data_IF_267792705175
#
_entry.id   IF_267792705175
#
_cell.length_a   1.000
_cell.length_b   1.000
_cell.length_c   1.000
_cell.angle_alpha   90.00
_cell.angle_beta   90.00
_cell.angle_gamma   90.00
#
_symmetry.space_group_name_H-M   'P 1'
#
loop_
_entity.id
_entity.type
_entity.pdbx_description
1 polymer ?
#
# COMPACT_ATOMS: atom_id res chain seq x y z
N UNK A 1 1.09 -14.89 63.97
CA UNK A 1 1.27 -15.42 62.70
C UNK A 1 -0.10 -16.22 62.79
N UNK A 2 -0.09 -17.86 63.15
CA UNK A 2 -1.00 -18.66 63.04
C UNK A 2 -2.65 -17.66 62.83
N UNK A 3 -2.73 -16.86 63.97
CA UNK A 3 -3.96 -16.19 64.01
C UNK A 3 -4.34 -15.27 62.95
N UNK A 4 -3.14 -14.43 62.43
CA UNK A 4 -3.02 -14.00 61.33
C UNK A 4 -4.12 -14.80 59.94
N UNK A 5 -3.01 -15.55 59.49
CA UNK A 5 -3.75 -16.68 58.34
C UNK A 5 -4.81 -17.10 58.50
N UNK A 6 -5.28 -17.34 59.92
CA UNK A 6 -6.77 -17.94 59.83
C UNK A 6 -7.64 -16.61 59.89
N UNK A 7 -7.57 -15.60 60.38
CA UNK A 7 -8.21 -14.54 60.08
C UNK A 7 -8.98 -13.93 58.33
N UNK A 8 -7.75 -14.20 57.82
CA UNK A 8 -7.61 -13.78 56.17
C UNK A 8 -8.31 -15.12 55.07
N UNK A 9 -7.92 -16.13 55.85
CA UNK A 9 -8.91 -17.32 55.27
C UNK A 9 -10.29 -17.27 55.52
N UNK A 10 -10.64 -16.72 56.84
CA UNK A 10 -12.08 -16.51 57.17
C UNK A 10 -12.94 -15.49 56.40
N UNK A 11 -11.87 -14.20 56.05
CA UNK A 11 -12.32 -13.22 55.44
C UNK A 11 -12.67 -13.68 53.83
N UNK A 12 -11.52 -13.97 53.34
CA UNK A 12 -11.72 -14.64 52.06
C UNK A 12 -12.70 -15.85 51.77
N UNK A 13 -13.17 -16.59 52.97
CA UNK A 13 -14.26 -17.55 52.55
C UNK A 13 -15.70 -16.77 52.88
N UNK A 14 -15.58 -16.12 53.54
CA UNK A 14 -17.21 -15.00 53.66
C UNK A 14 -16.89 -13.73 52.39
N UNK A 15 -16.21 -13.85 51.83
CA UNK A 15 -15.83 -13.09 50.41
C UNK A 15 -16.34 -14.20 48.78
N UNK A 16 -15.66 -14.96 49.30
CA UNK A 16 -16.20 -15.71 48.41
C UNK A 16 -17.67 -16.39 48.60
N UNK A 17 -18.07 -16.93 50.01
CA UNK A 17 -19.99 -17.26 49.95
C UNK A 17 -20.49 -15.67 49.21
N UNK A 18 -20.13 -14.83 49.31
CA UNK A 18 -21.11 -13.67 49.51
C UNK A 18 -21.14 -13.41 47.94
N UNK A 19 -19.65 -13.89 46.81
CA UNK A 19 -19.52 -13.62 45.46
C UNK A 19 -19.86 -14.64 44.67
N UNK A 20 -19.91 -15.64 45.45
CA UNK A 20 -21.31 -16.55 44.98
C UNK A 20 -22.85 -16.89 45.20
N UNK A 21 -22.74 -16.31 45.98
CA UNK A 21 -24.76 -16.28 46.45
C UNK A 21 -25.24 -14.72 45.27
N UNK A 22 -24.16 -13.92 44.91
CA UNK A 22 -24.53 -12.63 44.16
C UNK A 22 -24.65 -13.33 42.70
N UNK A 23 -23.42 -13.97 42.42
CA UNK A 23 -23.45 -14.61 41.31
C UNK A 23 -24.55 -15.82 40.84
N UNK A 24 -25.27 -16.11 41.63
CA UNK A 24 -26.78 -17.04 41.52
C UNK A 24 -27.45 -16.55 41.47
N UNK A 25 -27.90 -15.68 42.22
CA UNK A 25 -29.24 -14.41 42.62
C UNK A 25 -29.21 -13.73 41.04
N UNK A 26 -28.11 -13.09 40.33
CA UNK A 26 -27.99 -12.52 39.48
C UNK A 26 -27.24 -13.40 38.13
N UNK A 27 -27.65 -14.93 38.01
CA UNK A 27 -27.12 -15.61 37.08
C UNK A 27 -28.17 -15.42 35.65
N UNK A 28 -28.92 -15.28 35.94
CA UNK A 28 -30.18 -15.13 34.95
C UNK A 28 -29.91 -13.73 34.17
N UNK A 29 -29.90 -12.31 34.90
CA UNK A 29 -29.30 -11.34 34.25
C UNK A 29 -28.39 -11.00 33.70
N UNK A 30 -27.52 -11.70 34.39
CA UNK A 30 -25.75 -12.08 33.87
C UNK A 30 -25.58 -12.73 32.00
N UNK A 31 -26.71 -13.49 31.85
CA UNK A 31 -27.09 -14.44 30.97
C UNK A 31 -28.06 -13.44 29.99
N UNK A 32 -28.60 -12.75 30.27
CA UNK A 32 -29.43 -12.01 29.81
C UNK A 32 -28.49 -10.48 29.04
N UNK A 33 -27.40 -10.14 30.32
CA UNK A 33 -26.76 -9.17 29.91
C UNK A 33 -25.71 -9.54 28.75
N UNK A 34 -25.18 -10.95 28.96
CA UNK A 34 -24.09 -11.34 27.91
C UNK A 34 -25.05 -11.75 26.34
N UNK A 35 -26.20 -11.95 26.55
CA UNK A 35 -27.20 -12.43 25.37
C UNK A 35 -27.31 -10.70 24.69
N UNK A 36 -28.03 -10.03 25.15
CA UNK A 36 -28.02 -8.68 24.66
C UNK A 36 -27.09 -7.79 24.54
N UNK A 37 -25.89 -8.16 24.89
CA UNK A 37 -24.18 -7.60 24.19
C UNK A 37 -23.80 -8.45 22.63
N UNK A 38 -24.10 -9.76 23.12
CA UNK A 38 -24.16 -10.77 21.77
C UNK A 38 -25.02 -10.18 20.48
N UNK A 39 -26.23 -9.57 21.03
CA UNK A 39 -27.41 -9.53 20.15
C UNK A 39 -26.88 -7.86 19.67
N UNK A 40 -26.64 -7.05 20.27
CA UNK A 40 -25.74 -6.13 20.14
C UNK A 40 -24.67 -6.42 19.13
N UNK A 41 -23.86 -7.09 19.74
CA UNK A 41 -22.91 -7.65 18.94
C UNK A 41 -22.91 -7.30 17.43
N UNK A 42 -23.88 -8.76 17.44
CA UNK A 42 -24.65 -9.16 15.77
C UNK A 42 -25.51 -7.97 14.82
N UNK A 43 -26.25 -7.20 15.72
CA UNK A 43 -27.07 -5.94 15.35
C UNK A 43 -25.85 -4.86 14.75
N UNK A 44 -24.60 -4.74 15.15
CA UNK A 44 -24.07 -3.86 15.12
C UNK A 44 -22.87 -4.20 13.49
N UNK A 45 -22.74 -5.80 13.70
CA UNK A 45 -22.16 -6.34 12.50
C UNK A 45 -22.97 -6.10 11.48
N UNK A 46 -24.01 -6.46 11.20
CA UNK A 46 -25.09 -6.97 10.51
C UNK A 46 -25.35 -5.00 10.01
N UNK A 47 -25.65 -4.38 10.90
CA UNK A 47 -25.20 -2.83 10.77
C UNK A 47 -23.89 -2.09 9.72
N UNK A 48 -23.01 -2.49 10.16
CA UNK A 48 -21.58 -2.34 9.34
C UNK A 48 -21.47 -3.03 8.38
N UNK A 49 -22.26 -4.20 8.09
CA UNK A 49 -22.61 -4.98 6.33
C UNK A 49 -23.89 -3.79 5.79
N UNK A 50 -24.54 -2.98 6.14
CA UNK A 50 -25.23 -2.51 5.64
C UNK A 50 -24.72 -1.03 5.42
N UNK A 51 -24.14 -0.59 6.43
CA UNK A 51 -23.02 0.53 6.41
C UNK A 51 -22.03 0.58 5.04
N UNK A 52 -21.77 1.59 4.15
CA UNK A 52 -20.78 1.83 3.18
C UNK A 52 -19.36 2.60 4.29
N UNK A 53 -18.21 1.52 4.27
CA UNK A 53 -17.05 2.04 4.99
C UNK A 53 -16.83 3.02 4.34
N UNK A 54 -16.36 4.41 5.57
CA UNK A 54 -15.95 5.13 5.20
C UNK A 54 -14.60 5.14 4.78
N UNK A 55 -14.29 6.37 3.66
CA UNK A 55 -13.30 6.35 2.42
C UNK A 55 -11.80 6.28 3.15
N UNK A 56 -11.66 6.33 4.27
CA UNK A 56 -10.33 6.10 5.17
C UNK A 56 -10.07 4.80 5.25
N UNK A 57 -11.36 4.10 5.60
CA UNK A 57 -11.17 2.55 6.41
C UNK A 57 -11.57 1.28 4.49
N UNK A 58 -11.52 2.13 3.61
CA UNK A 58 -11.59 1.37 2.46
C UNK A 58 -10.16 1.60 1.95
N UNK A 59 -9.53 2.64 2.09
CA UNK A 59 -7.76 2.79 1.79
C UNK A 59 -7.44 1.96 2.73
N UNK A 60 -7.38 2.06 3.96
CA UNK A 60 -6.76 0.89 4.88
C UNK A 60 -6.58 -0.65 4.58
N UNK A 61 -8.30 -0.99 4.36
CA UNK A 61 -8.62 -1.83 3.88
C UNK A 61 -7.73 -2.55 2.90
N UNK A 62 -8.01 -2.06 1.65
CA UNK A 62 -7.12 -2.02 0.57
C UNK A 62 -5.44 -2.31 0.69
N UNK A 63 -5.05 -1.80 1.41
CA UNK A 63 -3.90 -1.48 1.62
C UNK A 63 -3.15 -2.62 2.06
N UNK A 64 -4.02 -3.17 3.18
CA UNK A 64 -4.05 -4.32 3.84
C UNK A 64 -4.47 -5.55 3.79
N UNK A 65 -5.65 -5.65 2.61
CA UNK A 65 -5.46 -6.64 2.25
C UNK A 65 -4.28 -7.26 1.23
N UNK A 66 -4.06 -6.30 0.40
CA UNK A 66 -3.07 -6.86 -0.91
C UNK A 66 -2.00 -7.15 0.04
N UNK A 67 -1.29 -6.50 1.29
CA UNK A 67 0.09 -6.85 1.96
C UNK A 67 0.04 -7.78 2.55
N UNK A 68 -0.81 -7.94 3.61
CA UNK A 68 -1.09 -8.25 4.87
C UNK A 68 -2.00 -9.52 4.58
N UNK A 69 -2.86 -9.35 3.85
CA UNK A 69 -4.21 -10.24 4.11
C UNK A 69 -4.81 -10.32 5.30
N UNK A 70 -4.91 -8.83 5.67
CA UNK A 70 -5.60 -8.43 7.00
C UNK A 70 -6.61 -7.08 6.80
N UNK A 71 -7.13 -7.18 7.52
CA UNK A 71 -8.30 -5.47 8.02
C UNK A 71 -7.53 -4.98 7.84
N UNK A 72 -7.77 -3.77 7.29
CA UNK A 72 -7.57 -2.72 7.48
C UNK A 72 -7.75 -1.65 8.68
N UNK A 73 -8.66 -2.44 9.41
CA UNK A 73 -9.17 -1.43 11.17
C UNK A 73 -8.13 -2.16 12.19
N UNK A 74 -7.39 -3.39 11.89
CA UNK A 74 -6.27 -3.73 12.75
C UNK A 74 -4.78 -3.07 12.88
N UNK A 75 -4.65 -2.64 11.99
CA UNK A 75 -3.35 -1.26 11.05
C UNK A 75 -3.66 -0.46 11.74
N UNK A 76 -4.73 0.23 11.28
CA UNK A 76 -5.58 1.36 12.27
C UNK A 76 -5.07 1.15 14.03
N UNK A 77 -5.63 0.15 14.60
CA UNK A 77 -5.77 -0.21 16.04
C UNK A 77 -4.35 -0.55 16.32
N UNK A 78 -3.01 -0.95 15.21
CA UNK A 78 -1.92 -1.05 15.96
C UNK A 78 -1.27 0.32 15.76
N UNK A 79 -1.41 1.60 14.77
CA UNK A 79 -0.91 2.55 14.56
C UNK A 79 -1.49 3.64 15.90
N UNK A 80 -2.86 3.40 16.49
CA UNK A 80 -3.46 3.98 17.51
C UNK A 80 -2.85 3.73 18.81
N UNK A 81 -2.38 2.39 18.81
CA UNK A 81 -1.39 1.64 20.22
C UNK A 81 0.06 2.71 20.37
N UNK A 82 0.47 2.02 19.27
CA UNK A 82 1.90 2.42 18.82
C UNK A 82 1.72 4.28 19.03
N UNK A 83 0.74 4.61 18.98
CA UNK A 83 1.31 6.23 19.11
C UNK A 83 0.78 6.64 20.62
N UNK A 84 -0.08 6.11 21.52
CA UNK A 84 -0.20 6.19 23.08
C UNK A 84 1.26 5.84 23.81
N UNK A 85 1.19 4.60 23.45
CA UNK A 85 2.50 4.23 23.90
C UNK A 85 3.31 5.12 24.14
N UNK A 86 4.14 5.69 22.77
CA UNK A 86 4.89 6.27 22.67
C UNK A 86 4.86 7.73 23.14
N UNK A 87 3.57 8.19 22.99
CA UNK A 87 3.35 9.59 23.61
C UNK A 87 3.68 9.56 25.16
N UNK A 88 3.03 8.67 25.83
CA UNK A 88 2.96 8.40 27.32
C UNK A 88 4.46 8.53 27.86
N UNK A 89 5.15 7.65 26.90
CA UNK A 89 6.73 7.58 27.14
C UNK A 89 7.37 8.80 26.85
N UNK A 90 7.50 9.73 26.17
CA UNK A 90 7.62 10.61 25.56
C UNK A 90 7.56 12.12 26.45
N UNK A 91 6.08 12.04 26.84
CA UNK A 91 5.79 13.38 27.47
C UNK A 91 6.50 13.20 28.93
N UNK A 92 7.26 12.13 29.27
CA UNK A 92 7.86 12.01 31.34
C UNK A 92 9.10 12.77 30.26
N UNK A 93 9.75 12.47 29.59
CA UNK A 93 11.28 13.07 28.99
C UNK A 93 11.47 14.54 27.96
N UNK A 94 10.46 14.87 27.31
CA UNK A 94 10.34 15.85 26.39
C UNK A 94 9.17 16.21 26.64
N UNK A 95 9.09 18.06 26.08
CA UNK A 95 8.19 19.22 25.77
C UNK A 95 7.27 18.63 25.47
N UNK A 96 5.53 18.52 25.73
CA UNK A 96 4.04 18.20 25.10
C UNK A 96 4.35 18.31 23.66
N UNK A 97 4.64 19.07 23.01
CA UNK A 97 4.83 19.82 21.37
C UNK A 97 5.92 18.28 20.74
N UNK A 98 7.02 18.49 21.19
CA UNK A 98 7.80 17.58 20.71
C UNK A 98 7.94 16.32 21.30
N UNK A 99 7.20 16.06 22.39
CA UNK A 99 6.63 14.24 22.57
C UNK A 99 5.49 13.96 21.38
N UNK A 100 4.46 14.77 20.90
CA UNK A 100 3.35 14.80 20.10
C UNK A 100 3.91 14.51 18.61
N UNK A 101 5.18 15.12 18.36
CA UNK A 101 5.81 15.01 17.12
C UNK A 101 6.42 13.85 16.66
N UNK A 102 6.94 13.19 17.78
CA UNK A 102 8.10 11.81 18.29
C UNK A 102 6.56 10.82 17.88
N UNK A 103 5.86 10.94 18.61
CA UNK A 103 4.57 9.82 18.78
C UNK A 103 3.73 9.84 17.25
N UNK A 104 3.75 10.78 16.87
CA UNK A 104 3.01 11.24 15.10
C UNK A 104 4.10 10.06 14.37
N UNK A 105 5.13 10.68 14.03
CA UNK A 105 6.51 10.04 12.89
C UNK A 105 6.54 8.65 13.23
N UNK A 106 6.42 7.95 14.85
CA UNK A 106 6.47 6.89 15.17
C UNK A 106 5.24 6.00 14.89
N UNK A 107 4.41 6.38 15.35
CA UNK A 107 2.95 5.44 14.89
C UNK A 107 2.77 5.83 13.51
N UNK A 108 3.12 6.28 12.58
CA UNK A 108 3.24 6.86 10.83
C UNK A 108 3.79 5.99 10.23
N UNK A 109 5.20 5.09 11.05
CA UNK A 109 6.26 4.03 10.03
C UNK A 109 5.23 2.94 10.06
N UNK A 110 4.56 2.44 10.75
CA UNK A 110 3.65 0.93 10.07
C UNK A 110 2.89 1.44 8.63
N UNK A 111 2.45 2.46 8.23
CA UNK A 111 1.77 2.93 7.08
C UNK A 111 2.63 3.21 5.93
N UNK A 112 3.78 3.64 6.32
CA UNK A 112 4.54 4.31 5.17
C UNK A 112 5.57 2.69 4.40
N UNK A 113 5.47 1.85 5.68
CA UNK A 113 6.27 0.86 5.31
C UNK A 113 5.32 -0.13 4.39
N UNK A 114 4.08 -0.30 4.62
CA UNK A 114 3.02 -0.85 4.12
C UNK A 114 2.12 -0.13 2.92
N UNK A 115 2.25 1.46 2.20
CA UNK A 115 2.43 2.05 1.44
C UNK A 115 3.70 1.47 0.32
N UNK A 116 5.27 1.28 0.76
CA UNK A 116 6.60 0.89 0.08
C UNK A 116 6.09 -0.33 -0.45
N UNK A 117 5.35 -1.12 0.20
CA UNK A 117 5.13 -2.45 -0.25
C UNK A 117 4.23 -2.49 -0.83
N UNK A 118 2.77 -1.57 -1.15
CA UNK A 118 1.55 -1.84 -1.99
C UNK A 118 2.25 -1.13 -3.14
N UNK A 119 2.62 -0.03 -3.05
CA UNK A 119 3.69 0.31 -4.36
C UNK A 119 4.34 -0.19 -5.49
N UNK A 120 4.97 -0.78 -4.41
CA UNK A 120 5.83 -1.88 -5.15
C UNK A 120 4.88 -3.31 -5.98
N UNK A 121 3.91 -3.86 -5.39
CA UNK A 121 2.62 -4.79 -5.57
C UNK A 121 2.32 -3.61 -7.28
N UNK A 122 1.48 -2.89 -6.21
CA UNK A 122 0.61 -1.67 -8.13
C UNK A 122 1.88 -1.55 -9.79
N UNK A 123 3.16 -1.36 -9.11
CA UNK A 123 4.03 -1.18 -10.00
C UNK A 123 4.34 -2.77 -10.50
N UNK A 124 4.44 -3.85 -9.56
CA UNK A 124 4.43 -4.84 -10.69
C UNK A 124 3.77 -5.15 -11.54
N UNK A 125 2.48 -5.35 -11.06
CA UNK A 125 0.58 -5.65 -11.51
C UNK A 125 0.98 -4.61 -12.50
N UNK A 126 1.39 -3.46 -13.03
CA UNK A 126 0.93 -2.79 -14.07
C UNK A 126 1.85 -3.40 -15.25
N UNK A 127 2.97 -3.52 -14.87
CA UNK A 127 3.89 -4.26 -15.91
C UNK A 127 2.97 -5.74 -16.35
N UNK A 128 2.29 -6.29 -15.92
CA UNK A 128 2.26 -7.12 -16.15
C UNK A 128 0.56 -7.44 -16.67
N UNK A 129 0.17 -6.23 -17.05
CA UNK A 129 -0.91 -5.92 -17.34
C UNK A 129 -1.24 -6.47 -19.38
N UNK A 130 -0.21 -5.87 -20.03
CA UNK A 130 -0.40 -6.58 -21.14
C UNK A 130 -0.50 -7.82 -21.26
N UNK A 131 0.33 -8.49 -20.88
CA UNK A 131 0.14 -10.50 -20.73
C UNK A 131 -0.78 -10.73 -20.28
N UNK A 132 -1.03 -9.94 -19.02
CA UNK A 132 -2.60 -10.47 -18.11
C UNK A 132 -4.03 -10.65 -19.74
N UNK A 133 -3.88 -9.21 -20.24
CA UNK A 133 -4.98 -8.89 -21.09
C UNK A 133 -4.82 -9.70 -22.45
N UNK A 134 -3.71 -10.10 -22.90
CA UNK A 134 -3.22 -10.91 -24.32
C UNK A 134 -4.32 -12.35 -23.58
N UNK A 135 -3.45 -13.16 -22.65
CA UNK A 135 -3.83 -14.02 -22.14
C UNK A 135 -5.39 -13.71 -21.86
N UNK A 136 -5.97 -12.95 -21.51
CA UNK A 136 -7.70 -13.23 -21.34
C UNK A 136 -7.89 -12.94 -22.42
N UNK A 137 -8.20 -12.65 -23.44
CA UNK A 137 -8.37 -12.20 -24.59
C UNK A 137 -8.25 -13.46 -25.32
N UNK A 138 -7.16 -13.98 -25.26
CA UNK A 138 -7.23 -15.67 -26.09
C UNK A 138 -8.14 -16.91 -25.00
N UNK A 139 -7.95 -16.55 -24.07
CA UNK A 139 -8.67 -17.72 -23.29
C UNK A 139 -9.99 -17.17 -23.41
N UNK A 140 -10.85 -15.61 -23.49
CA UNK A 140 -12.22 -15.68 -23.78
C UNK A 140 -12.81 -15.82 -24.79
N UNK A 141 -11.87 -15.53 -26.12
CA UNK A 141 -12.42 -16.42 -27.45
C UNK A 141 -12.48 -17.99 -27.34
N UNK A 142 -11.83 -18.67 -26.58
CA UNK A 142 -11.55 -20.31 -26.61
C UNK A 142 -12.55 -20.42 -25.67
N UNK A 143 -13.07 -20.20 -24.78
CA UNK A 143 -14.14 -19.90 -24.10
C UNK A 143 -16.23 -19.20 -24.40
N UNK A 144 -15.80 -19.49 -25.73
CA UNK A 144 -16.71 -19.01 -26.32
C UNK A 144 -17.65 -17.89 -25.48
N UNK A 145 -16.39 -16.56 -25.34
CA UNK A 145 -17.12 -15.52 -24.70
C UNK A 145 -17.46 -15.65 -23.72
N UNK A 146 -17.34 -16.83 -22.63
CA UNK A 146 -18.10 -16.73 -21.15
C UNK A 146 -16.71 -16.41 -20.89
N UNK A 147 -17.25 -15.15 -20.08
CA UNK A 147 -16.26 -14.55 -18.69
C UNK A 147 -15.93 -15.20 -17.49
N UNK A 148 -16.63 -16.34 -17.17
CA UNK A 148 -16.40 -16.72 -15.98
C UNK A 148 -15.60 -17.98 -16.22
N UNK A 149 -15.66 -18.95 -17.26
CA UNK A 149 -14.80 -19.68 -17.90
C UNK A 149 -13.37 -19.35 -18.20
N UNK A 150 -13.61 -18.41 -19.17
CA UNK A 150 -12.18 -17.50 -19.29
C UNK A 150 -11.14 -16.71 -18.10
N UNK A 151 -11.55 -16.54 -17.05
CA UNK A 151 -10.80 -15.91 -16.18
C UNK A 151 -10.18 -17.38 -15.04
N UNK A 152 -10.89 -18.68 -15.31
CA UNK A 152 -10.44 -20.25 -14.22
C UNK A 152 -9.70 -20.19 -15.77
N UNK A 153 -9.59 -20.51 -16.71
CA UNK A 153 -8.79 -20.53 -17.82
C UNK A 153 -7.06 -19.78 -17.63
N UNK A 154 -7.43 -18.40 -17.83
CA UNK A 154 -6.57 -17.19 -17.12
C UNK A 154 -5.93 -17.82 -16.40
N UNK A 155 -6.52 -18.23 -14.79
CA UNK A 155 -5.76 -18.70 -13.84
C UNK A 155 -4.81 -19.48 -13.70
N UNK A 156 -5.10 -21.28 -14.62
CA UNK A 156 -4.48 -21.98 -15.06
C UNK A 156 -3.14 -21.75 -15.61
N UNK A 157 -2.70 -20.58 -16.68
CA UNK A 157 -1.70 -20.11 -17.25
C UNK A 157 -0.85 -19.48 -16.64
N UNK A 158 -0.31 -19.58 -15.71
CA UNK A 158 0.32 -18.67 -14.53
C UNK A 158 1.56 -18.20 -14.76
N UNK A 159 2.26 -18.38 -15.91
CA UNK A 159 4.18 -18.41 -16.25
C UNK A 159 4.45 -16.84 -15.81
N UNK A 160 3.97 -15.89 -16.48
CA UNK A 160 4.37 -14.31 -16.06
C UNK A 160 3.21 -13.90 -15.40
N UNK A 161 2.02 -13.97 -15.03
CA UNK A 161 0.86 -12.93 -14.45
C UNK A 161 0.53 -13.04 -13.23
N UNK A 162 1.73 -13.72 -12.43
CA UNK A 162 1.85 -14.48 -10.87
C UNK A 162 0.64 -13.36 -10.24
N UNK A 163 1.46 -12.20 -10.08
CA UNK A 163 0.81 -11.11 -8.95
C UNK A 163 -0.79 -10.71 -9.09
N UNK A 164 -0.56 -10.22 -10.59
CA UNK A 164 -2.04 -10.37 -10.87
C UNK A 164 -2.93 -11.16 -10.98
N UNK A 165 -3.16 -12.23 -11.22
CA UNK A 165 -3.44 -13.73 -11.23
C UNK A 165 -4.12 -13.75 -9.58
N UNK A 166 -3.47 -13.07 -8.61
CA UNK A 166 -3.86 -13.84 -7.15
C UNK A 166 -5.37 -12.64 -7.36
N UNK A 167 -4.97 -11.48 -7.61
CA UNK A 167 -6.29 -10.46 -7.84
C UNK A 167 -7.24 -10.53 -8.62
N UNK A 168 -7.18 -11.58 -9.86
CA UNK A 168 -8.15 -11.97 -10.91
C UNK A 168 -8.68 -12.90 -9.94
N UNK A 169 -7.94 -14.24 -9.41
CA UNK A 169 -8.57 -15.31 -8.41
C UNK A 169 -9.93 -14.43 -7.79
N UNK A 170 -9.26 -13.44 -6.40
CA UNK A 170 -10.90 -12.75 -5.51
C UNK A 170 -11.61 -12.47 -6.47
N UNK A 171 -11.21 -11.66 -7.62
CA UNK A 171 -12.49 -11.51 -7.80
C UNK A 171 -13.02 -12.53 -8.78
N UNK A 172 -12.71 -13.42 -9.38
CA UNK A 172 -13.39 -14.45 -9.85
C UNK A 172 -14.10 -15.19 -8.67
N UNK A 173 -13.60 -15.74 -7.17
CA UNK A 173 -14.33 -16.09 -6.12
C UNK A 173 -15.78 -15.05 -5.68
N UNK A 174 -15.21 -13.76 -5.84
CA UNK A 174 -16.57 -12.53 -5.28
C UNK A 174 -17.71 -12.62 -6.55
N UNK A 175 -17.01 -12.69 -7.81
CA UNK A 175 -18.28 -12.61 -9.36
C UNK A 175 -19.03 -14.22 -9.10
N UNK A 176 -18.33 -15.23 -8.43
CA UNK A 176 -19.28 -16.39 -8.46
C UNK A 176 -20.36 -16.82 -7.39
N UNK A 177 -19.55 -15.73 -6.33
CA UNK A 177 -20.30 -15.96 -4.92
C UNK A 177 -21.82 -14.98 -4.67
N UNK A 178 -22.19 -14.41 -5.98
CA UNK A 178 -23.13 -12.99 -6.35
C UNK A 178 -23.90 -13.30 -7.68
N UNK A 179 -25.33 -12.97 -7.17
CA UNK A 179 -25.95 -12.33 -8.61
C UNK A 179 -26.00 -11.21 -8.55
N UNK A 180 -25.37 -10.32 -7.53
CA UNK A 180 -26.24 -8.83 -7.25
C UNK A 180 -25.23 -7.78 -8.26
N UNK A 181 -25.92 -6.98 -9.00
CA UNK A 181 -25.31 -6.18 -9.87
C UNK A 181 -23.75 -4.98 -8.96
N UNK A 182 -24.64 -4.68 -7.58
CA UNK A 182 -23.97 -4.18 -6.93
C UNK A 182 -22.70 -4.98 -6.09
N UNK A 183 -22.71 -5.87 -5.84
CA UNK A 183 -21.62 -6.74 -5.39
C UNK A 183 -20.71 -7.71 -6.72
N UNK A 184 -20.94 -6.99 -8.43
CA UNK A 184 -20.10 -7.86 -9.02
C UNK A 184 -19.40 -6.34 -9.06
N UNK A 185 -20.09 -5.52 -9.17
CA UNK A 185 -19.35 -3.58 -9.74
C UNK A 185 -18.25 -3.53 -8.40
N UNK A 186 -18.48 -4.24 -7.30
CA UNK A 186 -17.69 -4.02 -6.23
C UNK A 186 -16.63 -4.83 -6.52
N UNK A 187 -16.77 -6.19 -6.82
CA UNK A 187 -15.54 -6.91 -7.02
C UNK A 187 -14.43 -6.34 -8.39
N UNK A 188 -15.21 -6.16 -9.44
CA UNK A 188 -14.18 -5.58 -10.36
C UNK A 188 -14.09 -3.88 -9.83
N UNK A 189 -14.04 -3.44 -9.31
CA UNK A 189 -14.31 -1.87 -8.24
C UNK A 189 -12.20 -2.54 -7.65
N UNK A 190 -12.83 -3.24 -6.93
CA UNK A 190 -11.74 -3.66 -5.80
C UNK A 190 -10.17 -4.49 -6.78
N UNK A 191 -10.67 -5.00 -7.71
CA UNK A 191 -9.43 -5.55 -8.85
C UNK A 191 -8.93 -4.27 -9.27
N UNK A 192 -9.80 -3.06 -9.74
CA UNK A 192 -9.14 -1.95 -10.66
C UNK A 192 -8.56 -1.07 -9.34
N UNK A 193 -8.64 -0.77 -8.26
CA UNK A 193 -8.30 -0.51 -7.24
C UNK A 193 -7.02 -0.49 -6.25
N UNK A 194 -6.64 -1.95 -6.69
CA UNK A 194 -5.77 -2.22 -6.66
C UNK A 194 -4.53 -2.22 -7.43
N UNK A 195 -5.17 -2.32 -8.83
CA UNK A 195 -3.81 -1.97 -9.77
C UNK A 195 -3.37 -0.46 -9.97
N UNK A 196 -4.96 0.15 -9.87
CA UNK A 196 -5.29 2.11 -10.28
C UNK A 196 -4.19 1.98 -11.22
N UNK A 197 -4.46 1.55 -12.46
CA UNK A 197 -4.34 2.10 -13.79
C UNK A 197 -5.48 2.32 -14.74
N UNK A 198 -5.18 3.05 -16.06
CA UNK A 198 -6.66 3.50 -16.76
C UNK A 198 -6.84 1.87 -17.41
N UNK A 199 -5.99 1.21 -17.80
CA UNK A 199 -6.20 -0.11 -18.54
C UNK A 199 -7.21 -1.08 -17.67
N UNK A 200 -6.89 -1.28 -16.18
CA UNK A 200 -7.55 -1.80 -15.16
C UNK A 200 -8.44 -1.64 -14.81
N UNK A 201 -9.02 -0.29 -15.36
CA UNK A 201 -10.76 0.13 -15.00
C UNK A 201 -10.98 -0.24 -16.33
N UNK A 202 -11.17 0.22 -17.72
CA UNK A 202 -11.21 -0.25 -18.31
C UNK A 202 -11.85 -1.82 -18.71
N UNK A 203 -10.64 -2.65 -17.98
CA UNK A 203 -10.52 -3.98 -18.06
C UNK A 203 -12.14 -4.59 -17.05
N UNK A 204 -11.80 -4.32 -15.73
CA UNK A 204 -12.74 -3.99 -14.59
C UNK A 204 -14.35 -3.39 -15.14
N UNK A 205 -14.32 -2.65 -15.71
CA UNK A 205 -15.86 -2.07 -16.58
C UNK A 205 -16.23 -3.17 -17.47
N UNK A 206 -15.29 -3.58 -18.43
CA UNK A 206 -16.01 -5.00 -19.35
C UNK A 206 -16.34 -6.31 -18.75
N UNK A 207 -15.48 -6.76 -17.70
CA UNK A 207 -15.58 -7.81 -17.31
C UNK A 207 -17.24 -7.55 -16.56
N UNK A 208 -17.70 -6.41 -15.88
CA UNK A 208 -18.89 -6.17 -15.22
C UNK A 208 -19.83 -6.48 -16.36
N UNK A 209 -19.93 -5.86 -17.56
CA UNK A 209 -20.52 -5.39 -18.55
C UNK A 209 -21.06 -7.53 -19.31
N UNK A 210 -19.50 -8.01 -19.28
CA UNK A 210 -19.82 -9.30 -19.83
C UNK A 210 -20.31 -10.48 -19.05
N UNK A 211 -20.58 -10.00 -17.04
CA UNK A 211 -20.39 -10.77 -16.09
C UNK A 211 -22.39 -10.17 -15.90
N UNK A 212 -22.28 -8.88 -16.04
CA UNK A 212 -23.96 -9.11 -15.73
C UNK A 212 -24.99 -9.02 -17.04
N UNK A 213 -24.38 -8.66 -17.91
CA UNK A 213 -25.57 -8.80 -19.13
C UNK A 213 -25.17 -9.63 -20.64
N UNK A 214 -24.35 -10.76 -20.06
CA UNK A 214 -23.59 -11.50 -21.60
C UNK A 214 -22.98 -10.54 -22.53
N UNK A 215 -22.71 -9.10 -22.89
CA UNK A 215 -22.40 -8.55 -23.72
C UNK A 215 -21.07 -9.38 -24.23
N UNK A 216 -20.86 -9.45 -25.22
CA UNK A 216 -19.21 -9.90 -26.02
C UNK A 216 -18.40 -8.64 -25.91
N UNK A 217 -17.56 -8.53 -24.73
CA UNK A 217 -16.44 -7.52 -24.87
C UNK A 217 -15.10 -8.02 -25.57
N UNK A 218 -15.04 -8.62 -26.16
CA UNK A 218 -13.74 -9.17 -27.30
C UNK A 218 -12.93 -8.26 -27.87
N UNK A 219 -13.87 -7.42 -28.67
CA UNK A 219 -13.72 -6.10 -29.19
C UNK A 219 -12.97 -4.52 -28.50
N UNK A 220 -13.30 -4.95 -26.98
CA UNK A 220 -13.18 -3.55 -26.32
C UNK A 220 -11.67 -3.83 -25.20
N UNK A 221 -11.73 -5.23 -25.39
CA UNK A 221 -10.33 -6.09 -24.93
C UNK A 221 -9.07 -5.90 -25.67
N UNK A 222 -9.89 -6.44 -26.88
CA UNK A 222 -8.41 -5.71 -28.35
C UNK A 222 -8.23 -4.49 -27.93
N UNK A 223 -8.79 -3.52 -28.06
CA UNK A 223 -8.55 -2.22 -27.97
C UNK A 223 -7.58 -1.82 -26.97
N UNK A 224 -8.09 -2.31 -25.53
CA UNK A 224 -7.27 -2.30 -24.73
C UNK A 224 -5.65 -3.00 -24.72
N UNK A 225 -5.65 -4.35 -25.37
CA UNK A 225 -4.59 -4.53 -25.47
C UNK A 225 -3.66 -3.87 -26.47
N UNK A 226 -4.17 -3.34 -27.96
CA UNK A 226 -3.40 -2.35 -28.58
C UNK A 226 -3.22 -1.05 -27.78
N UNK A 227 -3.45 -0.63 -27.39
CA UNK A 227 -3.22 0.80 -26.26
C UNK A 227 -2.29 0.59 -24.97
N UNK A 228 -2.20 -0.85 -24.82
CA UNK A 228 -1.02 -1.08 -23.79
C UNK A 228 0.28 -1.48 -24.58
N UNK A 229 0.11 -1.57 -25.73
CA UNK A 229 1.16 -2.22 -26.95
C UNK A 229 1.64 -0.84 -26.90
N UNK A 230 1.06 0.48 -27.42
CA UNK A 230 1.34 1.43 -27.48
C UNK A 230 2.06 2.15 -26.80
N UNK A 231 1.14 1.39 -25.22
CA UNK A 231 2.02 2.45 -23.85
C UNK A 231 3.62 1.55 -24.27
N UNK A 232 4.13 0.76 -24.37
CA UNK A 232 5.36 -0.02 -24.38
C UNK A 232 6.06 0.59 -25.18
N UNK A 233 5.62 0.53 -26.41
CA UNK A 233 6.69 1.42 -27.23
C UNK A 233 6.76 2.86 -26.99
N UNK A 234 5.91 3.63 -26.41
CA UNK A 234 6.19 5.30 -25.75
C UNK A 234 7.43 4.61 -24.35
N UNK A 235 7.15 3.83 -23.36
CA UNK A 235 7.63 3.51 -22.28
C UNK A 235 9.31 2.95 -22.91
N UNK A 236 9.97 2.04 -23.86
CA UNK A 236 10.87 1.67 -24.23
C UNK A 236 11.61 3.39 -25.06
N UNK A 237 10.75 3.83 -25.83
CA UNK A 237 11.30 5.29 -26.57
C UNK A 237 11.65 6.12 -25.30
N UNK A 238 10.78 6.40 -24.13
CA UNK A 238 11.64 7.01 -22.71
C UNK A 238 12.50 7.23 -22.45
N UNK A 239 12.49 5.58 -22.10
CA UNK A 239 14.11 4.77 -21.92
C UNK A 239 14.67 4.97 -22.53
N UNK A 240 15.21 4.96 -24.04
CA UNK A 240 15.89 5.05 -24.76
C UNK A 240 16.26 6.32 -24.61
N UNK A 241 15.38 7.71 -24.80
CA UNK A 241 15.89 9.09 -25.14
C UNK A 241 16.09 9.25 -23.56
N UNK A 242 15.30 8.90 -22.16
CA UNK A 242 16.56 9.50 -20.81
C UNK A 242 17.49 8.60 -20.63
N UNK A 243 18.03 7.55 -21.01
CA UNK A 243 19.09 6.77 -20.80
C UNK A 243 20.46 7.88 -21.36
N UNK A 244 20.29 9.19 -21.78
CA UNK A 244 21.30 10.06 -22.35
C UNK A 244 21.51 10.96 -21.06
N UNK A 245 20.25 11.27 -20.62
CA UNK A 245 20.04 12.35 -19.10
C UNK A 245 20.69 11.43 -17.95
N UNK A 246 20.40 10.34 -17.88
CA UNK A 246 20.93 8.98 -17.04
C UNK A 246 22.13 9.54 -16.94
N UNK A 247 23.13 9.18 -18.70
CA UNK A 247 24.14 9.08 -17.93
C UNK A 247 25.01 10.44 -17.95
N UNK A 248 24.56 11.71 -18.13
CA UNK A 248 25.01 12.87 -18.36
C UNK A 248 24.55 13.22 -16.29
N UNK A 249 23.76 12.90 -16.15
CA UNK A 249 23.77 13.17 -14.41
C UNK A 249 24.70 12.54 -13.44
N UNK A 250 24.54 10.79 -13.69
CA UNK A 250 25.42 10.14 -13.40
C UNK A 250 26.57 10.07 -13.50
N UNK A 251 27.45 10.13 -14.38
CA UNK A 251 28.65 9.99 -15.24
C UNK A 251 29.32 11.27 -15.13
N UNK A 252 28.87 12.77 -16.41
CA UNK A 252 29.10 14.07 -16.95
C UNK A 252 29.15 14.72 -15.52
N UNK A 253 28.43 15.12 -14.90
CA UNK A 253 28.35 15.79 -14.04
C UNK A 253 29.68 15.90 -12.67
N UNK A 254 29.54 14.46 -12.23
CA UNK A 254 30.42 14.15 -11.14
C UNK A 254 32.05 14.41 -11.93
N UNK A 255 32.00 13.91 -13.60
CA UNK A 255 33.04 13.95 -14.07
C UNK A 255 33.45 15.25 -14.00
N UNK A 256 32.97 15.80 -14.44
CA UNK A 256 32.97 17.71 -14.35
C UNK A 256 33.84 18.11 -13.62
N UNK A 257 32.83 18.22 -12.53
CA UNK A 257 33.13 18.38 -11.22
C UNK A 257 34.51 17.76 -10.42
N UNK A 258 35.11 16.96 -11.42
CA UNK A 258 36.73 16.00 -10.52
C UNK A 258 37.19 16.99 -11.28
N UNK A 259 37.30 17.21 -13.12
CA UNK A 259 38.33 17.95 -13.83
C UNK A 259 38.19 19.16 -13.22
N UNK A 260 37.66 20.01 -12.54
CA UNK A 260 37.48 21.61 -12.21
C UNK A 260 38.51 21.24 -11.25
N UNK A 261 38.95 20.29 -10.15
CA UNK A 261 39.87 20.28 -9.16
C UNK A 261 41.16 20.14 -10.04
N UNK A 262 40.81 19.19 -11.31
CA UNK A 262 42.16 18.96 -11.71
C UNK A 262 42.52 20.34 -12.56
N UNK A 263 42.31 21.18 -12.84
CA UNK A 263 41.97 22.42 -13.72
C UNK A 263 42.95 23.48 -12.30
N UNK A 264 42.25 23.12 -11.78
CA UNK A 264 42.24 24.06 -10.97
C UNK A 264 43.88 23.99 -10.00
N UNK A 265 44.37 22.68 -9.95
CA UNK A 265 45.94 22.08 -9.49
C UNK A 265 46.68 22.34 -10.39
N UNK A 266 46.14 21.54 -11.67
CA UNK A 266 47.87 21.77 -12.83
C UNK A 266 47.68 23.10 -13.77
N UNK A 267 46.69 23.82 -14.14
CA UNK A 267 46.51 25.37 -14.50
C UNK A 267 46.39 26.17 -13.90
N UNK A 268 46.10 26.15 -12.80
CA UNK A 268 45.97 27.53 -12.08
C UNK A 268 47.02 27.72 -10.76
N UNK A 269 47.77 26.59 -10.93
CA UNK A 269 48.74 26.24 -9.66
C UNK A 269 48.41 26.63 -8.58
N UNK A 270 47.02 25.89 -7.56
CA UNK A 270 46.81 25.74 -6.50
C UNK A 270 46.85 24.55 -6.08
N UNK A 271 47.41 24.67 -5.18
CA UNK A 271 47.74 23.12 -3.98
C UNK A 271 46.37 22.43 -3.65
N UNK A 272 46.13 21.58 -3.39
CA UNK A 272 44.99 20.33 -3.44
C UNK A 272 44.44 20.99 -1.70
N UNK A 273 45.65 21.50 -1.00
CA UNK A 273 45.24 21.63 0.31
C UNK A 273 44.28 23.22 0.39
N UNK A 274 45.03 24.37 -0.27
CA UNK A 274 44.54 25.29 -0.67
C UNK A 274 42.85 25.74 -1.70
N UNK A 275 42.42 24.74 -2.29
CA UNK A 275 41.50 24.21 -2.95
C UNK A 275 40.56 23.90 -2.23
N UNK A 276 40.78 22.80 -1.25
CA UNK A 276 40.22 22.39 -0.23
C UNK A 276 39.64 23.68 0.99
N UNK A 277 40.57 24.34 1.34
CA UNK A 277 40.60 25.27 2.11
C UNK A 277 39.37 26.67 1.44
N UNK A 278 39.29 26.46 0.15
CA UNK A 278 38.86 27.71 -1.21
C UNK A 278 37.38 26.84 -0.79
N UNK A 279 37.31 26.02 -0.96
CA UNK A 279 35.98 25.50 -1.66
C UNK A 279 35.05 24.89 -0.18
N UNK A 280 35.55 24.95 1.06
CA UNK A 280 35.07 24.46 2.08
C UNK A 280 34.95 25.51 3.24
N UNK A 281 35.76 26.11 3.00
CA UNK A 281 36.19 27.30 4.33
C UNK A 281 36.01 28.52 4.21
N UNK A 282 35.80 29.40 3.02
CA UNK A 282 35.51 30.51 2.58
C UNK A 282 34.00 30.53 2.43
N UNK A 283 33.41 31.97 2.55
CA UNK A 283 31.90 31.76 2.26
C UNK A 283 31.25 31.84 0.92
N UNK A 284 32.10 32.32 -0.28
CA UNK A 284 31.43 32.21 -1.29
C UNK A 284 32.00 30.48 -1.70
N UNK A 285 33.28 29.88 -1.74
CA UNK A 285 33.19 28.54 -2.11
C UNK A 285 32.51 27.64 -1.33
N UNK A 286 31.99 27.66 -0.05
CA UNK A 286 31.23 27.17 0.34
C UNK A 286 29.80 26.96 0.36
N UNK A 287 29.12 28.15 -0.24
CA UNK A 287 27.91 28.65 -1.19
C UNK A 287 28.05 28.01 -2.34
N UNK A 288 28.04 27.95 -3.37
CA UNK A 288 28.74 27.57 -4.61
C UNK A 288 28.59 25.99 -4.44
N UNK A 289 29.62 25.56 -4.02
CA UNK A 289 29.37 24.15 -3.57
C UNK A 289 28.14 23.68 -2.61
N UNK A 290 27.86 24.29 -1.92
CA UNK A 290 26.12 24.17 -1.53
C UNK A 290 25.15 23.97 -2.71
N UNK A 291 25.58 25.03 -3.21
CA UNK A 291 24.10 25.36 -3.99
C UNK A 291 24.42 24.16 -5.45
N UNK A 292 25.35 23.59 -5.60
CA UNK A 292 25.73 22.58 -6.67
C UNK A 292 25.57 21.31 -6.03
N UNK A 293 25.67 20.68 -5.01
CA UNK A 293 25.46 19.83 -4.32
C UNK A 293 23.79 19.57 -4.25
N UNK A 294 22.95 20.47 -3.54
CA UNK A 294 21.60 20.81 -3.69
C UNK A 294 21.27 20.56 -5.51
N UNK A 295 21.41 21.41 -6.11
CA UNK A 295 21.36 20.85 -7.43
C UNK A 295 21.40 20.01 -7.87
N UNK A 296 22.28 19.01 -7.73
CA UNK A 296 22.93 17.74 -8.14
C UNK A 296 21.68 16.77 -7.58
N UNK A 297 21.10 16.74 -6.58
CA UNK A 297 20.77 16.36 -5.47
C UNK A 297 19.04 16.67 -6.00
N UNK A 298 18.51 17.30 -6.75
CA UNK A 298 17.43 17.52 -7.01
C UNK A 298 17.20 17.06 -7.90
N UNK A 299 18.51 17.11 -9.56
CA UNK A 299 18.44 16.83 -10.68
C UNK A 299 18.19 15.00 -10.45
N UNK A 300 18.85 14.53 -9.73
CA UNK A 300 18.78 12.69 -9.07
C UNK A 300 17.29 12.57 -8.62
N UNK A 301 16.57 13.65 -7.52
CA UNK A 301 15.01 13.07 -7.53
C UNK A 301 14.47 13.16 -8.35
N UNK A 302 14.22 14.00 -9.41
CA UNK A 302 13.59 14.41 -10.52
C UNK A 302 13.50 13.32 -11.62
N UNK A 303 14.74 12.81 -11.51
CA UNK A 303 14.82 11.64 -12.74
C UNK A 303 14.59 10.37 -12.16
N UNK A 304 14.93 10.11 -10.66
CA UNK A 304 13.89 9.17 -10.16
C UNK A 304 12.75 8.90 -10.32
N UNK A 305 11.89 10.13 -10.09
CA UNK A 305 9.99 10.48 -10.12
C UNK A 305 10.23 10.14 -11.52
N UNK A 306 10.23 10.35 -12.94
CA UNK A 306 10.31 10.53 -13.71
C UNK A 306 10.78 8.71 -14.29
N UNK A 307 11.55 8.20 -14.26
CA UNK A 307 11.71 6.78 -13.84
C UNK A 307 11.02 5.98 -13.68
N UNK A 308 10.38 6.36 -12.44
CA UNK A 308 9.51 5.38 -11.78
C UNK A 308 7.87 5.28 -12.36
N UNK A 309 7.31 5.85 -13.08
CA UNK A 309 5.77 5.71 -13.50
C UNK A 309 5.58 4.31 -13.92
N UNK A 310 4.12 4.38 -13.12
CA UNK A 310 3.59 2.86 -13.69
C UNK A 310 3.16 2.92 -14.81
N UNK A 311 3.14 1.55 -15.66
CA UNK A 311 2.69 1.35 -17.18
C UNK A 311 1.19 1.39 -17.15
N UNK A 312 1.10 2.33 -17.95
CA UNK A 312 -0.47 2.86 -18.05
C UNK A 312 0.00 3.51 -19.52
N UNK A 313 -1.70 4.14 -19.81
CA UNK A 313 -1.63 5.10 -21.25
C UNK A 313 -2.86 6.28 -20.81
#
# INVERSE_FOLDING_TARGET
MMKQIMNVLVEAGIAMLFCMGTAIVYSKDFMQCTAKLTIKHRLRERRRQLKEPAGLEKHFDCIAQTTLHMRGIYVMMFMLVTFVVVWCISIRNMSPLSSVFLAVVIAAMPYILLRIKFEGIRRKSSFEGEMLISNFLNQYRIANFNVYEALEKLLQESKNTKISNSFILKMLLELRSTGNPKEIKKAVDDFSGIINTNWSRMFAYNIQLAAEKGINVSLAIEDILIQLRDARTILEERKRLNSESIRIVVYMIPFLYAFTIVISIKYIGMSLNTYIKNQLFTKEGFLFFTVSLVMFLMNITIMEIVSRQKFDY
#
